data_IF_077660677753
#
_entry.id   IF_077660677753
#
_cell.length_a   1.000
_cell.length_b   1.000
_cell.length_c   1.000
_cell.angle_alpha   90.00
_cell.angle_beta   90.00
_cell.angle_gamma   90.00
#
_symmetry.space_group_name_H-M   'P 1'
#
loop_
_entity.id
_entity.type
_entity.pdbx_description
1 polymer ?
#
# COMPACT_ATOMS: atom_id res chain seq x y z
N UNK A 1 1.00 -22.08 1.69
CA UNK A 1 0.76 -20.92 0.41
C UNK A 1 0.64 -21.79 -0.31
N UNK A 2 -0.93 -22.39 -1.18
CA UNK A 2 -1.01 -22.91 -2.67
C UNK A 2 -0.68 -21.63 -3.60
N UNK A 3 0.01 -21.72 -5.16
CA UNK A 3 0.20 -20.65 -5.99
C UNK A 3 -0.88 -20.81 -6.69
N UNK A 4 -1.91 -19.83 -6.94
CA UNK A 4 -2.75 -19.51 -8.07
C UNK A 4 -2.10 -19.22 -9.31
N UNK A 5 -1.02 -18.56 -9.82
CA UNK A 5 -0.13 -18.46 -10.76
C UNK A 5 1.69 -17.95 -9.68
N UNK A 6 2.44 -17.72 -11.23
CA UNK A 6 3.58 -17.41 -11.04
C UNK A 6 3.34 -15.84 -9.90
N UNK A 7 2.64 -14.95 -10.36
CA UNK A 7 2.36 -13.73 -9.41
C UNK A 7 1.87 -13.60 -8.05
N UNK A 8 0.69 -14.73 -8.22
CA UNK A 8 -0.31 -14.89 -6.68
C UNK A 8 0.12 -15.91 -6.31
N UNK A 9 -0.20 -16.11 -4.93
CA UNK A 9 0.01 -17.53 -3.32
C UNK A 9 -0.98 -16.89 -2.64
N UNK A 10 -2.09 -17.94 -2.35
CA UNK A 10 -2.93 -17.51 -1.70
C UNK A 10 -2.82 -18.38 -0.29
N UNK A 11 -2.44 -18.14 1.16
CA UNK A 11 -2.56 -18.83 2.26
C UNK A 11 -4.14 -18.46 2.73
N UNK A 12 -4.28 -20.03 3.25
CA UNK A 12 -5.83 -20.38 3.81
C UNK A 12 -5.85 -19.72 5.28
N UNK A 13 -6.20 -18.85 5.68
CA UNK A 13 -6.75 -19.14 7.66
C UNK A 13 -8.23 -18.61 7.92
N UNK A 14 -8.45 -17.81 8.81
CA UNK A 14 -10.04 -17.29 8.96
C UNK A 14 -10.41 -16.52 7.54
N UNK A 15 -11.67 -16.88 7.03
CA UNK A 15 -12.16 -16.71 5.77
C UNK A 15 -12.78 -15.40 5.68
N UNK A 16 -13.20 -15.25 7.22
CA UNK A 16 -13.88 -13.33 7.01
C UNK A 16 -13.42 -12.43 6.75
N UNK A 17 -12.04 -12.40 7.05
CA UNK A 17 -11.22 -11.45 6.51
C UNK A 17 -9.84 -11.76 5.40
N UNK A 18 -10.05 -11.28 4.33
CA UNK A 18 -8.79 -11.18 3.80
C UNK A 18 -8.25 -10.55 3.47
N UNK A 19 -6.49 -10.67 3.69
CA UNK A 19 -5.38 -9.55 3.75
C UNK A 19 -4.93 -9.67 2.53
N UNK A 20 -5.01 -8.75 1.20
CA UNK A 20 -4.24 -8.86 0.05
C UNK A 20 -2.61 -8.23 0.38
N UNK A 21 -1.54 -8.71 0.31
CA UNK A 21 -0.17 -8.17 0.25
C UNK A 21 0.36 -7.65 -1.12
N UNK A 22 0.59 -6.52 -1.41
CA UNK A 22 1.00 -6.23 -2.65
C UNK A 22 2.25 -5.57 -2.90
N UNK A 23 3.39 -6.55 -3.38
CA UNK A 23 4.58 -6.16 -3.70
C UNK A 23 4.61 -4.72 -4.35
N UNK A 24 5.37 -3.79 -3.87
CA UNK A 24 6.20 -3.25 -4.08
C UNK A 24 7.46 -3.15 -5.73
N UNK A 25 7.81 -2.26 -5.84
CA UNK A 25 9.33 -2.79 -6.85
C UNK A 25 10.34 -4.08 -6.13
N UNK A 26 9.86 -5.00 -7.12
CA UNK A 26 11.19 -6.36 -6.79
C UNK A 26 12.11 -6.37 -7.65
N UNK A 27 13.31 -6.63 -7.44
CA UNK A 27 14.18 -6.96 -8.07
C UNK A 27 14.18 -8.56 -9.45
N UNK A 28 14.29 -8.18 -10.75
CA UNK A 28 13.83 -9.34 -11.66
C UNK A 28 13.93 -10.77 -11.33
N UNK A 29 14.93 -10.85 -10.43
CA UNK A 29 15.64 -12.18 -10.03
C UNK A 29 14.73 -13.03 -7.92
N UNK A 30 14.08 -11.73 -7.66
CA UNK A 30 13.79 -12.01 -6.53
C UNK A 30 12.19 -12.52 -6.78
N UNK A 31 12.34 -13.94 -6.08
CA UNK A 31 11.36 -15.25 -6.21
C UNK A 31 10.75 -14.93 -4.78
N UNK A 32 10.41 -14.45 -3.97
CA UNK A 32 9.67 -14.48 -2.95
C UNK A 32 8.49 -13.15 -2.70
N UNK A 33 7.73 -13.28 -1.87
CA UNK A 33 6.69 -12.04 -1.83
C UNK A 33 7.13 -11.40 -0.59
N UNK A 34 7.33 -10.23 -0.91
CA UNK A 34 7.68 -8.95 -0.45
C UNK A 34 7.39 -8.90 1.52
N UNK A 35 6.81 -9.22 1.71
CA UNK A 35 5.77 -9.43 3.06
C UNK A 35 5.42 -10.57 3.98
N UNK A 36 6.05 -11.80 3.23
CA UNK A 36 6.28 -13.06 3.79
C UNK A 36 6.51 -13.12 5.55
N UNK A 37 7.30 -12.40 5.60
CA UNK A 37 8.22 -12.32 7.15
C UNK A 37 6.79 -11.66 7.82
N UNK A 38 6.41 -10.53 7.71
CA UNK A 38 5.24 -9.33 8.22
C UNK A 38 3.77 -9.92 8.24
N UNK A 39 3.43 -11.20 6.92
CA UNK A 39 2.55 -11.74 7.06
C UNK A 39 2.22 -12.61 8.26
N UNK A 40 3.31 -13.62 8.57
CA UNK A 40 3.37 -15.00 9.60
C UNK A 40 2.32 -14.54 10.71
N UNK A 41 2.48 -13.31 11.41
CA UNK A 41 1.73 -13.04 12.51
C UNK A 41 0.12 -13.59 12.41
N UNK A 42 -0.25 -13.20 11.35
CA UNK A 42 -1.72 -13.21 10.82
C UNK A 42 -2.39 -14.39 10.79
N UNK A 43 -3.74 -14.73 11.32
CA UNK A 43 -4.15 -16.04 11.08
C UNK A 43 -5.43 -15.75 10.06
N UNK A 44 -5.53 -14.36 9.83
CA UNK A 44 -6.59 -14.24 8.51
C UNK A 44 -6.19 -15.37 7.21
N UNK A 45 -7.15 -15.03 6.06
CA UNK A 45 -6.78 -15.62 4.87
C UNK A 45 -5.65 -14.65 4.05
N UNK A 46 -4.89 -15.10 3.28
CA UNK A 46 -4.12 -14.29 3.12
C UNK A 46 -3.45 -14.23 1.23
N UNK A 47 -3.85 -13.10 0.60
CA UNK A 47 -3.51 -13.28 -0.77
C UNK A 47 -2.29 -12.23 -0.95
N UNK A 48 -0.82 -13.07 -1.37
CA UNK A 48 -0.23 -12.30 -1.84
C UNK A 48 0.11 -12.05 -3.55
N UNK A 49 0.52 -10.79 -3.68
CA UNK A 49 0.43 -10.39 -5.19
C UNK A 49 2.21 -9.92 -5.20
N UNK A 50 2.89 -10.22 -6.68
CA UNK A 50 4.10 -9.55 -6.68
C UNK A 50 3.82 -9.46 -8.32
N UNK A 51 4.85 -8.40 -9.18
CA UNK A 51 5.00 -8.50 -10.35
C UNK A 51 6.34 -8.33 -10.17
N UNK A 52 7.50 -8.52 -11.49
CA UNK A 52 8.77 -9.01 -11.96
C UNK A 52 8.88 -7.88 -13.15
N UNK A 53 7.83 -7.41 -13.53
CA UNK A 53 7.56 -6.21 -14.66
C UNK A 53 8.13 -4.68 -14.19
N UNK A 54 8.69 -4.06 -14.77
CA UNK A 54 8.65 -2.46 -14.82
C UNK A 54 7.24 -2.23 -15.00
N UNK A 55 6.02 -2.66 -14.88
CA UNK A 55 4.21 -1.76 -15.63
C UNK A 55 3.79 -1.92 -14.10
N UNK A 56 4.13 -2.39 -12.83
CA UNK A 56 3.83 -2.15 -11.37
C UNK A 56 2.17 -2.78 -11.73
N UNK A 57 2.03 -3.77 -12.10
CA UNK A 57 0.63 -4.60 -12.51
C UNK A 57 -0.18 -4.28 -13.38
N UNK A 58 0.13 -3.29 -14.68
CA UNK A 58 -0.56 -2.87 -15.52
C UNK A 58 -0.86 -3.73 -16.77
N UNK A 59 0.39 -4.93 -16.76
CA UNK A 59 0.05 -5.67 -17.51
C UNK A 59 -0.63 -7.40 -17.08
N UNK A 60 -1.14 -6.74 -16.05
CA UNK A 60 -1.49 -8.32 -15.20
C UNK A 60 -0.57 -8.65 -13.81
N UNK A 61 -1.03 -9.27 -13.21
CA UNK A 61 -0.41 -10.09 -12.26
C UNK A 61 0.24 -11.17 -12.94
N UNK A 62 1.25 -11.84 -12.71
CA UNK A 62 1.74 -12.47 -14.15
C UNK A 62 1.62 -14.39 -13.62
N UNK A 63 0.79 -14.74 -15.27
CA UNK A 63 0.47 -15.73 -15.07
C UNK A 63 -0.89 -16.00 -14.29
N UNK A 64 -1.54 -14.98 -14.39
CA UNK A 64 -3.36 -14.97 -13.60
C UNK A 64 -4.02 -14.24 -14.00
N UNK A 65 -3.50 -13.05 -14.61
CA UNK A 65 -4.32 -11.88 -15.73
C UNK A 65 -3.21 -11.33 -16.22
N UNK A 66 -3.96 -10.57 -17.41
CA UNK A 66 -3.56 -10.08 -18.36
C UNK A 66 -3.63 -8.08 -18.84
N UNK A 67 -4.04 -7.71 -17.41
CA UNK A 67 -4.28 -6.44 -17.57
C UNK A 67 -5.18 -5.96 -16.40
N UNK A 68 -4.90 -4.86 -15.65
CA UNK A 68 -5.49 -3.49 -14.77
C UNK A 68 -6.58 -4.05 -14.60
N UNK A 69 -7.56 -4.01 -15.67
CA UNK A 69 -9.13 -4.14 -15.52
C UNK A 69 -9.03 -5.94 -15.14
N UNK A 70 -8.48 -7.06 -15.59
CA UNK A 70 -8.76 -7.84 -15.28
C UNK A 70 -8.09 -8.42 -13.64
N UNK A 71 -7.25 -7.63 -13.31
CA UNK A 71 -6.57 -7.70 -11.65
C UNK A 71 -7.74 -7.16 -10.77
N UNK A 72 -8.54 -6.20 -11.44
CA UNK A 72 -10.07 -5.79 -10.00
C UNK A 72 -11.32 -7.58 -10.41
N UNK A 73 -10.98 -8.11 -11.37
CA UNK A 73 -11.86 -8.69 -11.29
C UNK A 73 -11.77 -9.89 -10.82
N UNK A 74 -10.38 -10.27 -10.94
CA UNK A 74 -9.55 -11.39 -10.36
C UNK A 74 -9.50 -11.35 -8.59
N UNK A 75 -9.34 -10.26 -8.40
CA UNK A 75 -9.50 -9.51 -6.90
C UNK A 75 -11.07 -9.84 -6.45
N UNK A 76 -12.37 -9.29 -7.25
CA UNK A 76 -13.58 -9.18 -7.00
C UNK A 76 -13.75 -10.37 -6.94
N UNK A 77 -13.78 -11.41 -7.49
CA UNK A 77 -13.68 -12.82 -7.77
C UNK A 77 -13.47 -13.77 -6.24
N UNK A 78 -11.75 -13.50 -5.75
CA UNK A 78 -10.96 -14.01 -4.98
C UNK A 78 -12.15 -13.42 -3.11
N UNK A 79 -12.72 -12.44 -3.54
CA UNK A 79 -13.13 -11.67 -2.53
C UNK A 79 -14.09 -13.15 -2.20
N UNK A 80 -15.02 -12.53 -3.16
CA UNK A 80 -16.60 -13.39 -3.23
C UNK A 80 -16.12 -15.27 -2.65
N UNK A 81 -15.53 -15.92 -3.76
CA UNK A 81 -14.58 -16.88 -3.23
C UNK A 81 -14.72 -17.62 -2.08
N UNK A 82 -13.63 -16.57 -1.61
CA UNK A 82 -13.24 -16.87 -0.11
C UNK A 82 -14.73 -16.58 1.05
N UNK A 83 -15.50 -15.62 0.58
CA UNK A 83 -16.66 -15.22 1.34
C UNK A 83 -16.40 -14.16 2.14
N UNK A 84 -15.30 -13.32 1.77
CA UNK A 84 -14.73 -12.35 3.23
C UNK A 84 -15.82 -11.28 3.13
N UNK A 85 -15.94 -10.90 4.78
CA UNK A 85 -16.58 -9.72 5.36
C UNK A 85 -15.75 -8.55 5.43
N UNK A 86 -14.64 -8.62 5.68
CA UNK A 86 -13.21 -7.22 5.25
C UNK A 86 -12.22 -8.03 4.50
N UNK A 87 -11.55 -6.99 3.88
CA UNK A 87 -10.54 -7.02 3.08
C UNK A 87 -9.97 -5.87 3.35
N UNK A 88 -8.65 -6.23 3.56
CA UNK A 88 -7.70 -5.15 3.66
C UNK A 88 -6.63 -5.37 3.16
N UNK A 89 -6.10 -4.01 2.60
CA UNK A 89 -4.74 -4.16 0.73
C UNK A 89 -3.39 -4.05 2.31
N UNK A 90 -2.84 -4.64 2.05
CA UNK A 90 -0.86 -3.90 2.51
C UNK A 90 -0.39 -3.88 1.55
N UNK A 91 0.54 -2.76 1.11
CA UNK A 91 1.09 -2.43 0.01
C UNK A 91 2.48 -1.59 0.66
N UNK A 92 3.55 -1.63 -0.52
CA UNK A 92 4.64 -0.95 -0.35
C UNK A 92 5.36 -0.03 -1.56
N UNK A 93 6.05 1.14 -1.25
CA UNK A 93 6.53 2.15 -2.36
C UNK A 93 5.50 1.77 -3.60
N UNK A 94 6.43 1.59 -4.68
CA UNK A 94 5.11 1.57 -6.38
C UNK A 94 4.25 0.83 -6.27
N UNK A 95 4.29 -0.46 -5.39
CA UNK A 95 3.09 -1.18 -5.59
C UNK A 95 1.24 -0.43 -4.59
N UNK A 96 2.00 0.88 -3.64
CA UNK A 96 1.06 1.01 -3.10
C UNK A 96 -0.41 1.76 -4.13
N UNK A 97 0.47 2.05 -5.56
CA UNK A 97 -0.63 3.18 -6.62
C UNK A 97 -1.34 1.77 -7.72
N UNK A 98 -1.13 1.12 -7.83
CA UNK A 98 -2.14 0.12 -8.25
C UNK A 98 -3.02 0.01 -6.91
N UNK A 99 -2.51 -0.01 -5.42
CA UNK A 99 -3.21 -1.29 -4.42
C UNK A 99 -4.58 -0.03 -4.31
N UNK A 100 -3.71 1.18 -4.50
CA UNK A 100 -5.10 2.44 -4.07
C UNK A 100 -6.01 2.39 -5.06
N UNK A 101 -5.58 2.15 -6.64
CA UNK A 101 -6.51 2.13 -7.86
C UNK A 101 -7.71 0.78 -7.38
N UNK A 102 -7.34 -0.23 -7.02
CA UNK A 102 -8.16 -1.43 -6.88
C UNK A 102 -8.75 -1.21 -5.71
N UNK A 103 -8.77 -1.17 -4.76
CA UNK A 103 -9.07 -0.89 -3.71
C UNK A 103 -10.56 0.48 -3.47
N UNK A 104 -10.42 1.49 -4.19
CA UNK A 104 -11.25 2.15 -4.96
C UNK A 104 -12.26 1.71 -5.48
N UNK A 105 -12.13 0.74 -6.72
CA UNK A 105 -12.35 0.36 -7.26
C UNK A 105 -13.72 -1.01 -6.94
N UNK A 106 -12.83 -1.76 -6.33
CA UNK A 106 -13.83 -2.73 -5.78
C UNK A 106 -14.43 -2.07 -4.66
N UNK A 107 -13.98 -1.15 -3.99
CA UNK A 107 -14.81 -0.74 -2.47
C UNK A 107 -13.94 -2.19 -1.56
N UNK A 108 -13.41 -1.66 -0.69
CA UNK A 108 -13.27 -2.25 0.49
C UNK A 108 -12.78 -1.88 1.71
N UNK A 109 -12.91 -2.17 2.47
CA UNK A 109 -12.45 -1.88 4.17
C UNK A 109 -11.44 -0.80 4.53
N UNK A 110 -10.02 -1.55 4.28
CA UNK A 110 -8.89 -0.70 5.08
C UNK A 110 -7.73 -0.78 4.32
N UNK A 111 -6.53 -0.11 4.32
CA UNK A 111 -5.22 -0.20 3.18
C UNK A 111 -4.16 0.62 4.31
N UNK A 112 -3.36 -0.32 4.32
CA UNK A 112 -1.96 0.17 5.17
C UNK A 112 -0.63 0.57 3.85
N UNK A 113 -0.47 1.48 3.59
CA UNK A 113 0.71 2.56 2.56
C UNK A 113 2.10 2.46 3.13
N UNK A 114 2.88 1.46 2.81
CA UNK A 114 4.06 2.01 3.53
C UNK A 114 4.93 2.96 2.39
N UNK A 115 5.12 3.89 2.65
CA UNK A 115 6.39 4.63 1.98
C UNK A 115 5.61 4.95 0.04
N UNK A 116 4.49 5.91 -0.10
CA UNK A 116 3.43 5.71 -0.71
C UNK A 116 4.02 6.11 -2.42
N UNK A 117 3.02 5.86 -3.41
CA UNK A 117 3.38 6.59 -4.57
C UNK A 117 1.69 6.79 -4.65
N UNK A 118 1.22 8.05 -4.65
CA UNK A 118 0.00 8.75 -4.88
C UNK A 118 -0.20 9.84 -6.14
N UNK A 119 1.22 10.03 -6.65
CA UNK A 119 1.66 10.88 -7.85
C UNK A 119 2.55 10.35 -8.48
N UNK A 120 2.32 9.58 -9.70
CA UNK A 120 3.60 9.14 -10.48
C UNK A 120 4.21 10.64 -11.24
N UNK A 121 3.35 11.43 -11.86
CA UNK A 121 3.96 12.42 -11.99
C UNK A 121 4.99 13.30 -11.94
N UNK A 122 4.46 13.45 -10.26
CA UNK A 122 5.56 14.26 -9.43
C UNK A 122 6.91 13.46 -9.36
N UNK A 123 6.56 12.38 -8.73
CA UNK A 123 8.06 11.47 -8.43
C UNK A 123 9.04 11.05 -9.53
N UNK A 124 8.31 11.25 -11.53
CA UNK A 124 9.14 11.29 -11.91
C UNK A 124 10.45 12.55 -12.49
N UNK A 125 10.06 13.45 -11.82
CA UNK A 125 10.55 14.92 -11.53
C UNK A 125 11.22 15.26 -10.29
N UNK A 126 11.48 13.77 -9.30
CA UNK A 126 12.86 13.90 -8.54
C UNK A 126 13.81 13.15 -8.77
N UNK A 127 15.08 13.30 -8.19
CA UNK A 127 16.42 12.78 -8.08
C UNK A 127 16.20 11.16 -8.64
N UNK A 128 14.96 10.22 -7.53
CA UNK A 128 14.91 8.94 -7.48
C UNK A 128 14.51 8.56 -9.11
N UNK A 129 13.59 9.28 -9.78
CA UNK A 129 13.11 8.78 -11.02
C UNK A 129 14.48 8.41 -11.87
N UNK A 130 15.74 9.18 -11.50
CA UNK A 130 17.14 9.23 -12.32
C UNK A 130 17.61 8.37 -11.91
N UNK A 131 18.08 7.73 -10.90
CA UNK A 131 18.39 6.49 -10.04
C UNK A 131 18.62 5.21 -10.51
N UNK A 132 20.07 4.91 -10.74
CA UNK A 132 20.20 3.82 -12.04
C UNK A 132 18.99 2.32 -11.92
N UNK A 133 19.14 1.93 -10.50
CA UNK A 133 18.08 1.14 -10.40
C UNK A 133 16.64 0.94 -10.41
N UNK A 134 16.02 2.31 -10.51
CA UNK A 134 14.72 2.49 -11.05
C UNK A 134 14.29 3.10 -12.06
N UNK A 135 15.50 3.52 -13.13
CA UNK A 135 15.43 3.82 -14.10
C UNK A 135 14.54 3.23 -15.42
N UNK A 136 14.52 1.89 -15.41
CA UNK A 136 13.88 1.22 -16.39
C UNK A 136 11.94 1.19 -15.58
N UNK A 137 11.96 0.86 -14.54
CA UNK A 137 10.44 1.63 -13.97
C UNK A 137 9.89 2.88 -14.35
N UNK A 138 10.78 4.24 -14.03
CA UNK A 138 10.20 5.00 -14.38
C UNK A 138 9.88 5.92 -15.64
N UNK A 139 10.89 4.90 -16.67
CA UNK A 139 10.76 5.13 -18.22
C UNK A 139 9.44 4.82 -18.75
N UNK A 140 9.14 3.27 -17.88
CA UNK A 140 7.91 2.86 -17.92
C UNK A 140 6.50 3.96 -18.24
N UNK A 141 6.98 4.14 -16.31
CA UNK A 141 5.58 5.17 -15.76
C UNK A 141 5.62 6.42 -16.72
N UNK A 142 7.10 6.83 -17.15
CA UNK A 142 6.94 8.17 -18.22
C UNK A 142 6.09 8.17 -19.39
N UNK A 143 6.59 6.82 -19.97
CA UNK A 143 5.84 7.04 -21.35
C UNK A 143 4.32 6.35 -21.27
N UNK A 144 3.94 5.91 -19.97
CA UNK A 144 2.36 6.18 -19.93
C UNK A 144 2.05 7.33 -19.09
N UNK A 145 2.32 8.21 -18.48
CA UNK A 145 2.00 9.15 -18.67
C UNK A 145 1.27 10.31 -19.82
N UNK A 146 2.53 10.23 -20.40
CA UNK A 146 2.78 10.84 -22.00
C UNK A 146 2.02 10.27 -22.98
N UNK A 147 1.93 8.78 -22.88
CA UNK A 147 0.41 8.49 -23.24
C UNK A 147 -1.48 8.37 -22.63
N UNK A 148 -1.21 9.37 -22.09
CA UNK A 148 -2.19 10.09 -21.39
C UNK A 148 -3.21 8.95 -20.20
N UNK A 149 -2.17 8.51 -19.37
CA UNK A 149 -2.87 7.25 -18.34
C UNK A 149 -3.30 8.26 -17.16
N UNK A 150 -4.62 8.11 -17.04
CA UNK A 150 -5.74 8.96 -16.43
C UNK A 150 -5.37 9.26 -14.92
N UNK A 151 -4.98 7.66 -14.88
CA UNK A 151 -4.55 7.59 -12.94
C UNK A 151 -2.93 7.75 -12.59
N UNK A 152 -2.59 9.02 -13.20
CA UNK A 152 -1.16 9.41 -12.89
C UNK A 152 -0.71 10.31 -11.51
N UNK A 153 -2.28 10.99 -11.32
CA UNK A 153 -2.20 11.36 -10.02
C UNK A 153 -3.57 10.92 -9.58
N UNK A 154 -3.22 10.02 -8.21
CA UNK A 154 -4.50 9.08 -7.45
C UNK A 154 -5.39 10.03 -6.98
N UNK A 155 -5.30 11.22 -6.24
CA UNK A 155 -5.77 12.27 -5.73
C UNK A 155 -7.40 12.64 -6.20
N UNK A 156 -7.27 12.76 -7.15
CA UNK A 156 -9.19 13.21 -8.35
C UNK A 156 -9.95 12.28 -7.94
N UNK A 157 -9.13 10.89 -8.19
CA UNK A 157 -9.97 9.35 -8.14
C UNK A 157 -10.30 8.94 -6.45
N UNK A 158 -9.48 9.48 -5.71
CA UNK A 158 -9.87 9.06 -4.11
C UNK A 158 -10.78 10.19 -4.04
N UNK A 159 -10.48 11.57 -4.17
CA UNK A 159 -11.75 12.43 -3.59
C UNK A 159 -13.05 12.02 -4.05
N UNK A 160 -13.57 11.66 -5.66
CA UNK A 160 -14.21 11.14 -6.17
C UNK A 160 -14.67 9.77 -5.73
N UNK A 161 -14.25 8.90 -4.45
CA UNK A 161 -14.82 7.75 -4.26
C UNK A 161 -14.23 7.53 -2.99
N UNK A 162 -14.54 8.54 -2.23
CA UNK A 162 -13.97 8.50 -0.68
C UNK A 162 -14.41 8.00 0.04
N UNK A 163 -15.80 7.31 -0.01
CA UNK A 163 -17.03 6.59 0.17
C UNK A 163 -16.55 5.22 0.26
N UNK A 164 -15.42 5.31 -0.88
CA UNK A 164 -15.57 3.71 -1.39
C UNK A 164 -14.41 2.72 -0.19
N UNK A 165 -13.57 3.60 0.23
CA UNK A 165 -12.55 2.82 1.33
C UNK A 165 -12.71 3.38 3.16
N UNK A 166 -12.84 2.15 3.61
CA UNK A 166 -13.20 3.04 4.85
C UNK A 166 -11.85 3.80 5.84
N UNK A 167 -11.11 3.46 5.92
CA UNK A 167 -9.64 3.53 6.39
C UNK A 167 -8.45 3.65 5.07
N UNK A 168 -7.92 4.67 4.86
CA UNK A 168 -6.34 4.61 4.33
C UNK A 168 -5.12 5.05 5.42
N UNK A 169 -4.07 4.30 5.85
CA UNK A 169 -3.29 4.86 6.65
C UNK A 169 -1.90 4.37 6.04
N UNK A 170 -1.12 5.68 6.26
CA UNK A 170 -0.13 6.15 5.72
C UNK A 170 1.37 6.15 6.34
N UNK A 171 2.13 5.30 6.12
CA UNK A 171 3.31 5.03 6.80
C UNK A 171 4.77 5.72 5.86
N UNK A 172 5.26 6.85 6.55
CA UNK A 172 6.37 7.38 5.23
C UNK A 172 7.51 8.17 6.59
N UNK A 173 8.50 8.12 6.13
CA UNK A 173 10.12 8.56 6.74
C UNK A 173 10.04 10.29 6.57
N UNK A 174 10.06 10.41 7.55
CA UNK A 174 10.26 12.50 7.52
C UNK A 174 11.47 12.84 6.49
N UNK A 175 12.00 12.07 6.92
CA UNK A 175 14.09 12.66 5.80
C UNK A 175 13.54 11.93 4.71
N UNK A 176 12.07 11.74 4.22
CA UNK A 176 11.97 11.33 2.66
C UNK A 176 11.28 12.31 2.11
N UNK A 177 12.06 13.36 1.14
CA UNK A 177 10.99 14.45 0.56
C UNK A 177 9.98 13.84 -0.59
N UNK A 178 10.83 12.82 -0.90
CA UNK A 178 9.46 12.33 -2.54
C UNK A 178 8.29 11.50 -0.97
N UNK A 179 8.52 10.62 -0.48
CA UNK A 179 7.31 9.96 0.11
C UNK A 179 6.82 11.38 0.92
N UNK A 180 7.06 12.02 1.79
CA UNK A 180 6.64 13.29 2.19
C UNK A 180 5.64 13.74 1.48
N UNK A 181 5.90 14.29 0.07
CA UNK A 181 4.60 14.63 -0.75
C UNK A 181 3.77 14.16 -1.36
N UNK A 182 4.18 12.42 -1.33
CA UNK A 182 3.40 11.97 -1.79
C UNK A 182 2.27 11.45 -0.70
N UNK A 183 2.59 11.62 0.51
CA UNK A 183 1.81 11.62 1.43
C UNK A 183 0.53 12.81 2.16
N UNK A 184 1.36 14.25 1.62
CA UNK A 184 0.75 15.65 1.54
C UNK A 184 -0.25 15.57 0.46
N UNK A 185 -0.09 14.60 -0.81
CA UNK A 185 -1.38 14.89 -1.73
C UNK A 185 -2.23 14.11 -1.46
N UNK A 186 -2.70 13.67 -0.07
CA UNK A 186 -3.60 13.19 -0.28
C UNK A 186 -4.30 13.03 1.57
N UNK A 187 -3.45 13.41 2.39
CA UNK A 187 -3.56 13.90 3.64
C UNK A 187 -4.50 14.25 4.14
N UNK A 188 -5.19 15.63 3.68
CA UNK A 188 -6.88 16.51 3.79
C UNK A 188 -8.00 15.52 3.83
N UNK A 189 -7.83 14.00 2.73
CA UNK A 189 -9.03 13.26 2.30
C UNK A 189 -9.20 13.25 3.79
N UNK A 190 -11.22 12.68 3.43
CA UNK A 190 -11.45 12.32 5.48
C UNK A 190 -11.36 10.84 5.44
N UNK A 191 -11.23 10.04 4.98
CA UNK A 191 -10.59 8.64 4.99
C UNK A 191 -9.28 8.33 5.05
N UNK A 192 -7.93 9.19 5.01
CA UNK A 192 -6.45 9.03 4.72
C UNK A 192 -6.51 9.82 6.18
N UNK A 193 -5.48 9.04 6.73
CA UNK A 193 -4.64 9.05 8.37
C UNK A 193 -3.30 8.79 8.03
N UNK A 194 -2.09 10.02 8.42
CA UNK A 194 -0.52 9.83 8.32
C UNK A 194 0.00 9.30 9.40
N UNK A 195 1.01 8.44 9.36
CA UNK A 195 1.91 8.26 10.27
C UNK A 195 3.69 7.88 9.97
N UNK A 196 4.42 9.57 10.58
CA UNK A 196 5.55 9.34 10.59
C UNK A 196 6.58 9.06 10.98
N UNK A 197 7.41 8.66 10.58
CA UNK A 197 8.38 8.15 11.16
C UNK A 197 9.59 8.74 11.15
N UNK A 198 10.49 9.79 12.33
CA UNK A 198 11.63 10.51 12.27
C UNK A 198 12.86 9.63 12.25
N UNK A 199 13.47 10.37 11.27
CA UNK A 199 15.08 9.83 10.99
C UNK A 199 14.48 8.76 9.93
N UNK A 200 13.29 8.25 9.82
CA UNK A 200 13.01 6.83 8.68
C UNK A 200 13.16 7.97 6.91
N UNK A 201 13.94 7.02 6.56
CA UNK A 201 13.96 7.21 4.92
C UNK A 201 13.26 6.25 4.39
N UNK A 202 12.74 6.37 2.31
CA UNK A 202 11.99 5.13 2.26
C UNK A 202 12.33 3.97 2.03
N UNK A 203 14.05 3.72 2.61
CA UNK A 203 14.17 2.20 2.81
C UNK A 203 14.15 1.64 4.27
N UNK A 204 14.36 2.64 5.43
CA UNK A 204 14.22 2.36 6.42
C UNK A 204 12.58 2.13 7.48
N UNK A 205 11.69 3.27 6.54
CA UNK A 205 10.35 2.88 7.07
C UNK A 205 9.65 1.73 6.89
N UNK A 206 9.54 0.94 6.05
CA UNK A 206 9.30 -0.48 5.74
C UNK A 206 9.69 -1.39 7.01
N UNK A 207 11.05 -1.31 7.79
CA UNK A 207 12.14 -2.02 8.54
C UNK A 207 11.16 -1.39 10.17
N UNK A 208 10.89 -0.16 10.12
CA UNK A 208 9.95 0.16 11.08
C UNK A 208 8.49 -0.14 11.20
N UNK A 209 7.93 0.40 10.31
CA UNK A 209 6.20 -0.10 10.05
C UNK A 209 5.93 -1.60 10.56
N UNK A 210 6.46 -2.06 9.54
CA UNK A 210 6.03 -3.78 9.26
C UNK A 210 7.11 -4.60 10.34
N UNK A 211 8.15 -4.50 10.80
CA UNK A 211 8.80 -5.24 12.54
C UNK A 211 8.82 -4.70 13.53
N UNK A 212 8.48 -3.29 13.76
CA UNK A 212 8.99 -2.69 15.00
C UNK A 212 7.55 -2.18 15.30
N UNK A 213 7.02 -1.41 14.63
CA UNK A 213 5.37 -0.67 15.54
C UNK A 213 4.23 -2.10 15.17
N UNK A 214 4.17 -2.12 16.36
CA UNK A 214 2.70 -2.91 16.74
C UNK A 214 1.38 -2.17 16.19
N UNK A 215 1.43 -1.26 15.62
CA UNK A 215 -0.02 -0.57 15.66
C UNK A 215 -0.25 -1.08 13.82
N UNK A 216 0.09 -1.47 13.01
CA UNK A 216 -0.26 -1.85 12.06
C UNK A 216 -0.87 -3.42 12.15
N UNK A 217 -0.20 -3.81 13.07
CA UNK A 217 -0.84 -5.46 12.94
C UNK A 217 -1.98 -5.03 14.20
N UNK A 218 -1.82 -4.31 14.88
CA UNK A 218 -3.10 -4.24 15.71
C UNK A 218 -4.42 -3.49 14.73
N UNK A 219 -4.27 -2.95 14.21
CA UNK A 219 -5.12 -2.01 13.72
C UNK A 219 -5.47 -3.02 12.14
N UNK A 220 -4.85 -4.00 12.05
CA UNK A 220 -5.06 -5.10 10.86
C UNK A 220 -6.03 -6.13 11.95
N UNK A 221 -6.27 -6.52 12.96
CA UNK A 221 -6.81 -7.52 13.94
C UNK A 221 -7.58 -6.86 14.56
N UNK A 222 -7.59 -5.38 14.60
CA UNK A 222 -8.58 -4.85 15.00
C UNK A 222 -10.02 -5.31 14.70
N UNK A 223 -10.78 -6.03 15.56
CA UNK A 223 -12.27 -6.06 15.22
C UNK A 223 -12.95 -5.42 14.39
N UNK A 224 -13.12 -3.75 14.43
CA UNK A 224 -13.32 -2.81 14.15
C UNK A 224 -12.44 -2.02 13.51
N UNK A 225 -12.78 -1.24 12.44
CA UNK A 225 -12.05 -0.09 11.84
C UNK A 225 -12.26 1.25 12.14
N UNK A 226 -11.21 1.73 12.96
CA UNK A 226 -11.43 3.00 13.45
C UNK A 226 -11.46 3.95 12.24
N UNK A 227 -12.24 4.84 11.88
CA UNK A 227 -12.65 5.28 10.71
C UNK A 227 -11.84 6.26 10.79
N UNK A 228 -10.76 7.50 10.01
CA UNK A 228 -10.09 8.91 10.39
C UNK A 228 -11.33 9.66 9.98
N UNK A 229 -12.30 9.78 9.67
CA UNK A 229 -13.43 10.57 9.64
C UNK A 229 -13.99 10.86 10.45
N UNK A 230 -14.21 9.61 11.51
CA UNK A 230 -15.19 9.34 12.71
C UNK A 230 -14.20 10.13 13.90
N UNK A 231 -12.99 10.03 13.79
CA UNK A 231 -11.81 10.38 14.95
C UNK A 231 -11.67 11.90 15.11
N UNK A 232 -12.13 12.49 13.23
CA UNK A 232 -11.87 13.89 12.63
C UNK A 232 -12.95 14.70 13.06
N UNK A 233 -14.15 13.72 13.21
CA UNK A 233 -15.59 14.76 13.53
C UNK A 233 -15.53 14.41 15.06
N UNK A 234 -14.96 13.65 15.45
CA UNK A 234 -14.58 13.73 17.27
C UNK A 234 -14.00 14.45 17.99
N UNK A 235 -13.14 15.58 17.02
CA UNK A 235 -12.27 16.22 17.07
C UNK A 235 -10.86 15.65 18.05
N UNK A 236 -10.61 14.37 17.80
CA UNK A 236 -9.90 13.70 18.76
C UNK A 236 -8.42 13.27 17.52
N UNK A 237 -8.62 13.70 16.48
CA UNK A 237 -7.66 13.94 15.52
C UNK A 237 -6.37 14.52 15.43
N UNK A 238 -4.91 14.10 15.59
CA UNK A 238 -3.94 15.04 14.87
C UNK A 238 -4.07 14.70 13.73
N UNK A 239 -4.00 15.36 12.28
CA UNK A 239 -3.69 15.20 11.01
C UNK A 239 -2.55 14.18 10.91
N UNK A 240 -1.81 14.14 11.75
CA UNK A 240 -0.36 13.16 11.57
C UNK A 240 0.00 12.60 13.35
N UNK A 241 0.04 11.06 12.94
CA UNK A 241 0.27 10.28 14.20
C UNK A 241 2.36 10.15 13.82
N UNK A 242 2.47 10.25 15.30
CA UNK A 242 3.88 9.99 15.27
C UNK A 242 4.36 8.26 15.66
N UNK A 243 4.80 8.13 14.82
CA UNK A 243 5.40 6.80 14.68
C UNK A 243 5.92 6.20 15.80
N UNK A 244 5.92 4.68 16.05
CA UNK A 244 6.16 4.47 17.67
C UNK A 244 7.74 4.14 17.73
N UNK A 245 8.51 4.17 16.92
CA UNK A 245 9.91 3.90 16.88
C UNK A 245 10.49 5.88 17.56
N UNK A 246 9.63 6.12 16.98
CA UNK A 246 10.30 7.66 18.03
C UNK A 246 10.17 7.83 19.40
N UNK A 247 9.18 7.18 20.03
CA UNK A 247 9.03 7.07 21.34
C UNK A 247 10.42 6.67 22.26
N UNK A 248 10.97 5.41 22.13
CA UNK A 248 12.19 4.65 22.96
C UNK A 248 13.59 5.32 22.28
N UNK A 249 13.30 6.27 21.21
CA UNK A 249 15.00 6.75 21.32
C UNK A 249 14.81 8.26 22.09
N UNK A 250 13.74 8.58 23.36
CA UNK A 250 13.81 9.41 24.29
C UNK A 250 14.23 9.00 25.78
N UNK A 251 14.08 7.71 25.80
CA UNK A 251 14.43 6.69 26.75
C UNK A 251 15.63 6.32 27.08
N UNK A 252 16.08 6.35 26.64
CA UNK A 252 17.82 6.03 26.46
C UNK A 252 18.90 7.07 27.65
N UNK A 253 18.27 7.47 28.65
CA UNK A 253 18.94 8.24 29.29
C UNK A 253 20.33 8.06 29.51
N UNK A 254 21.47 8.42 29.47
CA UNK A 254 22.76 8.54 29.86
C UNK A 254 23.61 7.37 30.14
#
# INVERSE_FOLDING_TARGET
>A
MEMIGWGAGLEAGDPEHLIVFVSGYLYPNFKEFHFLKFAAPFQQTKLFLRDDSPHQFRHGIPGVTESEEENVEFLRYMIAKIGAKRVTIVSGSVGTHPAVLWGHWIGIDDMYLVGPVTDMAAVLQTDRATHPQFTGLFEQGKQQIDAGYPYSNLRPMMEAHSDRVASIDIYYGQNDPVDVAQAANIADLPHVRSTVYYQGDHFRVPAFALRRDPDIAARINAPVIERPADQRRAGGFAPLDLGYAMLQLEGCSA
#
